data_IF_226508240246
#
_entry.id   IF_226508240246
#
_cell.length_a   1.000
_cell.length_b   1.000
_cell.length_c   1.000
_cell.angle_alpha   90.00
_cell.angle_beta   90.00
_cell.angle_gamma   90.00
#
_symmetry.space_group_name_H-M   'P 1'
#
loop_
_entity.id
_entity.type
_entity.pdbx_description
1 polymer ?
#
# COMPACT_ATOMS: atom_id res chain seq x y z
N UNK A 1 -28.78 -10.66 26.44
CA UNK A 1 -28.64 -10.18 24.40
C UNK A 1 -26.96 -10.59 24.45
N UNK A 2 -25.97 -11.44 23.75
CA UNK A 2 -24.76 -11.25 24.19
C UNK A 2 -24.35 -9.95 22.66
N UNK A 3 -23.49 -9.39 23.55
CA UNK A 3 -23.02 -8.14 22.67
C UNK A 3 -22.28 -8.39 21.56
N UNK A 4 -22.37 -8.21 20.32
CA UNK A 4 -21.56 -8.08 19.39
C UNK A 4 -20.21 -8.09 19.58
N UNK A 5 -19.43 -9.54 19.79
CA UNK A 5 -17.64 -9.35 19.79
C UNK A 5 -17.01 -8.39 18.54
N UNK A 6 -17.04 -7.56 18.58
CA UNK A 6 -15.68 -7.32 17.45
C UNK A 6 -14.16 -7.40 17.75
N UNK A 7 -13.70 -8.35 18.45
CA UNK A 7 -12.35 -8.59 19.06
C UNK A 7 -11.69 -8.94 17.53
N UNK A 8 -10.36 -8.15 17.64
CA UNK A 8 -9.51 -8.36 16.34
C UNK A 8 -8.57 -9.78 16.88
N UNK A 9 -8.56 -9.92 15.20
CA UNK A 9 -7.82 -11.33 14.62
C UNK A 9 -6.58 -12.11 15.41
N UNK A 10 -5.71 -10.90 16.33
CA UNK A 10 -4.43 -11.33 17.02
C UNK A 10 -4.36 -10.30 18.04
N UNK A 11 -3.97 -11.15 19.39
CA UNK A 11 -3.82 -10.86 20.72
C UNK A 11 -2.06 -10.00 20.96
N UNK A 12 -1.68 -9.51 19.48
CA UNK A 12 -0.87 -8.27 19.05
C UNK A 12 -0.87 -7.35 19.53
N UNK A 13 -1.94 -6.57 18.85
CA UNK A 13 -2.57 -5.48 19.13
C UNK A 13 -3.45 -5.62 19.97
N UNK A 14 -3.64 -3.77 20.42
CA UNK A 14 -5.05 -3.54 21.29
C UNK A 14 -5.81 -2.81 20.07
N UNK A 15 -6.81 -3.69 20.37
CA UNK A 15 -8.45 -2.93 19.58
C UNK A 15 -8.61 -1.56 19.62
N UNK A 16 -10.03 -1.18 18.77
CA UNK A 16 -10.83 0.12 19.18
C UNK A 16 -11.64 -0.10 20.39
N UNK A 17 -11.56 -1.36 20.51
CA UNK A 17 -12.50 -1.56 21.88
C UNK A 17 -11.53 -1.37 23.46
N UNK A 18 -10.96 -1.93 23.12
CA UNK A 18 -9.87 -2.00 24.28
C UNK A 18 -9.22 -0.58 24.51
N UNK A 19 -8.92 0.36 22.99
CA UNK A 19 -8.63 2.01 23.42
C UNK A 19 -9.70 2.36 23.84
N UNK A 20 -10.97 2.28 23.54
CA UNK A 20 -12.15 2.67 24.21
C UNK A 20 -12.27 2.85 25.90
N UNK A 21 -11.61 1.39 25.82
CA UNK A 21 -12.23 1.01 27.54
C UNK A 21 -11.01 1.85 28.45
N UNK A 22 -9.97 1.68 27.88
CA UNK A 22 -8.38 2.68 28.13
C UNK A 22 -8.78 3.82 28.45
N UNK A 23 -9.31 4.92 27.47
CA UNK A 23 -9.90 6.11 27.81
C UNK A 23 -11.17 6.52 28.65
N UNK A 24 -12.06 5.04 29.01
CA UNK A 24 -13.08 5.44 29.60
C UNK A 24 -12.34 4.88 30.90
N UNK A 25 -11.57 4.72 31.21
CA UNK A 25 -10.67 3.80 32.70
C UNK A 25 -9.68 5.21 33.16
N UNK A 26 -9.02 5.78 32.21
CA UNK A 26 -8.38 6.75 32.63
C UNK A 26 -9.27 8.33 32.85
N UNK A 27 -10.47 8.40 32.14
CA UNK A 27 -11.31 9.20 32.92
C UNK A 27 -12.18 9.34 33.94
N UNK A 28 -12.10 7.85 34.56
CA UNK A 28 -12.34 7.39 36.14
C UNK A 28 -10.72 7.56 36.82
N UNK A 29 -10.03 7.75 36.64
CA UNK A 29 -8.69 8.51 37.51
C UNK A 29 -8.01 6.88 37.82
N UNK A 30 -8.36 5.90 36.66
CA UNK A 30 -7.84 4.88 37.13
C UNK A 30 -6.54 5.10 37.05
N UNK A 31 -5.13 4.09 37.28
CA UNK A 31 -4.07 3.67 37.06
C UNK A 31 -4.10 2.94 36.04
N UNK A 32 -2.48 2.85 35.77
CA UNK A 32 -2.00 2.09 34.46
C UNK A 32 -2.04 0.72 34.93
N UNK A 33 -1.74 0.09 35.80
CA UNK A 33 -1.70 -0.69 36.55
C UNK A 33 -3.41 -1.79 36.72
N UNK A 34 -3.74 -0.80 37.32
CA UNK A 34 -5.59 -1.13 36.96
C UNK A 34 -6.06 -1.24 36.28
N UNK A 35 -5.95 -0.42 35.06
CA UNK A 35 -6.11 -0.82 33.31
C UNK A 35 -5.75 -2.59 32.77
N UNK A 36 -4.71 -2.61 32.72
CA UNK A 36 -3.47 -3.33 32.49
C UNK A 36 -4.21 -4.78 32.76
N UNK A 37 -4.64 -4.76 34.32
CA UNK A 37 -5.72 -5.57 34.95
C UNK A 37 -6.85 -5.86 34.76
N UNK A 38 -7.75 -4.88 34.23
CA UNK A 38 -9.58 -4.85 33.71
C UNK A 38 -9.08 -5.66 31.94
N UNK A 39 -8.11 -5.09 31.18
CA UNK A 39 -8.13 -5.46 29.99
C UNK A 39 -7.28 -6.85 29.83
N UNK A 40 -7.00 -7.36 31.05
CA UNK A 40 -6.15 -8.55 31.18
C UNK A 40 -4.95 -8.68 29.91
N UNK A 41 -4.20 -6.96 29.81
CA UNK A 41 -2.78 -6.98 28.88
C UNK A 41 -1.70 -6.67 29.77
N UNK A 42 -0.62 -7.37 29.45
CA UNK A 42 0.34 -6.16 29.76
C UNK A 42 0.34 -4.92 30.01
N UNK A 43 1.06 -4.81 31.49
CA UNK A 43 1.48 -3.38 31.59
C UNK A 43 2.23 -2.79 30.76
N UNK A 44 2.83 -2.94 30.10
CA UNK A 44 4.20 -2.61 29.18
C UNK A 44 3.29 -2.11 27.94
N UNK A 45 2.16 -3.00 27.72
CA UNK A 45 1.11 -2.64 26.09
C UNK A 45 0.57 -1.25 26.65
N UNK A 46 0.15 -1.10 27.75
CA UNK A 46 -0.91 -0.10 27.66
C UNK A 46 -0.10 0.87 28.32
N UNK A 47 1.54 0.75 29.54
CA UNK A 47 2.38 2.04 29.12
C UNK A 47 2.71 2.82 27.96
N UNK A 48 3.14 1.83 27.09
CA UNK A 48 3.58 2.18 25.84
C UNK A 48 2.29 2.64 24.46
N UNK A 49 1.50 2.41 24.71
CA UNK A 49 -0.08 3.25 23.93
C UNK A 49 0.10 4.48 24.81
N UNK A 50 0.15 4.58 25.95
CA UNK A 50 -0.42 5.77 26.61
C UNK A 50 1.01 6.95 26.40
N UNK A 51 2.05 6.47 26.56
CA UNK A 51 3.18 7.19 25.82
C UNK A 51 3.06 7.73 24.75
N UNK A 52 2.69 7.07 23.86
CA UNK A 52 2.58 7.71 22.12
C UNK A 52 1.70 8.15 22.11
N UNK A 53 0.56 8.52 22.79
CA UNK A 53 -0.81 8.88 22.40
C UNK A 53 -1.82 9.75 23.47
N UNK A 54 -1.23 9.73 24.55
CA UNK A 54 -1.51 10.27 25.59
C UNK A 54 -0.54 11.84 26.61
N UNK A 55 0.47 11.99 26.26
CA UNK A 55 1.86 12.80 26.40
C UNK A 55 1.24 13.04 28.34
N UNK A 56 1.45 12.17 28.80
CA UNK A 56 1.22 12.06 30.56
C UNK A 56 2.12 12.79 31.38
N UNK A 57 2.54 13.84 30.77
CA UNK A 57 3.62 14.71 31.44
C UNK A 57 3.02 16.22 31.80
N UNK A 58 1.99 16.40 31.79
CA UNK A 58 0.93 17.70 32.14
C UNK A 58 -0.16 17.52 32.88
N UNK A 59 -0.74 17.01 34.15
CA UNK A 59 -1.72 16.82 35.21
C UNK A 59 -2.99 16.56 34.31
N UNK A 60 -3.15 15.89 33.16
CA UNK A 60 -4.49 15.33 32.50
C UNK A 60 -3.98 14.68 30.57
N UNK A 61 -4.00 13.59 30.89
CA UNK A 61 -3.22 13.02 29.22
C UNK A 61 -4.77 13.09 29.07
N UNK A 62 -5.19 13.77 27.78
CA UNK A 62 -6.06 13.96 27.09
C UNK A 62 -5.73 12.63 26.02
N UNK A 63 -6.23 11.68 26.49
CA UNK A 63 -6.23 10.19 25.71
C UNK A 63 -7.52 10.10 24.91
N UNK A 64 -8.05 9.93 23.32
CA UNK A 64 -8.63 9.74 22.78
C UNK A 64 -8.38 8.88 21.94
N UNK A 65 -9.45 7.67 22.16
CA UNK A 65 -9.50 6.37 21.34
C UNK A 65 -9.49 6.67 19.95
N UNK A 66 -9.74 7.03 19.60
CA UNK A 66 -10.45 7.33 17.85
C UNK A 66 -8.86 8.24 17.25
N UNK A 67 -7.87 8.94 17.84
CA UNK A 67 -7.01 9.65 17.54
C UNK A 67 -5.83 8.63 17.28
N UNK A 68 -5.96 7.69 18.96
CA UNK A 68 -4.81 6.54 19.12
C UNK A 68 -4.95 5.66 17.71
N UNK A 69 -6.68 5.19 17.25
CA UNK A 69 -6.28 4.00 16.41
C UNK A 69 -6.09 4.61 14.95
N UNK A 70 -6.03 6.02 14.71
CA UNK A 70 -5.78 6.74 13.66
C UNK A 70 -4.41 6.80 13.34
N UNK A 71 -3.42 6.96 14.68
CA UNK A 71 -2.27 6.73 14.65
C UNK A 71 -1.65 5.06 14.18
N UNK A 72 -2.04 4.35 15.12
CA UNK A 72 -2.19 2.62 14.74
C UNK A 72 -2.31 2.31 13.59
N UNK A 73 -3.21 2.91 13.04
CA UNK A 73 -3.60 2.34 11.51
C UNK A 73 -2.48 3.27 10.45
N UNK A 74 -2.53 4.58 10.63
CA UNK A 74 -1.37 5.27 9.64
C UNK A 74 -0.08 4.01 9.67
N UNK A 75 0.23 3.83 11.12
CA UNK A 75 1.65 3.14 11.98
C UNK A 75 1.48 1.77 10.74
N UNK A 76 0.55 1.07 10.70
CA UNK A 76 0.14 -0.72 10.31
C UNK A 76 0.39 -0.33 8.86
N UNK A 77 0.08 0.94 8.03
CA UNK A 77 -0.27 1.15 7.04
C UNK A 77 1.02 0.97 5.89
N UNK A 78 2.17 0.93 6.36
CA UNK A 78 3.65 1.16 6.14
C UNK A 78 3.87 0.82 4.71
N UNK A 79 3.48 1.75 3.85
CA UNK A 79 3.30 1.48 2.00
C UNK A 79 5.42 2.21 1.90
N UNK A 80 5.87 1.48 1.71
CA UNK A 80 6.93 1.73 0.40
C UNK A 80 6.72 2.60 -0.68
N UNK A 81 7.34 3.87 -0.95
CA UNK A 81 6.41 4.32 -1.87
C UNK A 81 6.73 3.62 -2.88
N UNK A 82 5.60 3.76 -3.94
CA UNK A 82 6.13 2.87 -4.70
C UNK A 82 6.79 2.92 -5.84
N UNK A 83 7.68 2.11 -6.44
CA UNK A 83 8.61 2.32 -7.36
C UNK A 83 8.16 2.90 -8.79
N UNK A 84 7.12 3.07 -8.99
CA UNK A 84 6.70 3.92 -9.63
C UNK A 84 6.43 5.53 -9.49
N UNK A 85 5.90 5.48 -7.65
CA UNK A 85 5.93 6.83 -7.62
C UNK A 85 6.90 7.15 -7.59
N UNK A 86 8.49 6.97 -7.32
CA UNK A 86 9.64 7.31 -6.88
C UNK A 86 10.36 7.41 -7.84
N UNK A 87 10.24 6.91 -9.70
CA UNK A 87 11.03 6.62 -10.93
C UNK A 87 10.05 7.24 -11.72
N UNK A 88 10.08 8.52 -12.20
CA UNK A 88 9.19 9.28 -13.14
C UNK A 88 9.58 8.49 -14.65
N UNK A 89 10.88 8.31 -15.17
CA UNK A 89 11.26 7.67 -15.94
C UNK A 89 10.40 6.18 -16.36
N UNK A 90 10.49 5.21 -15.33
CA UNK A 90 9.62 3.57 -15.43
C UNK A 90 8.75 4.38 -15.25
N UNK A 91 8.03 4.92 -14.74
CA UNK A 91 6.17 5.35 -14.92
C UNK A 91 6.35 5.56 -16.35
N UNK A 92 6.63 6.85 -16.49
CA UNK A 92 6.69 7.00 -18.23
C UNK A 92 6.59 5.81 -18.83
N UNK A 93 7.43 5.09 -19.12
CA UNK A 93 7.87 3.57 -19.96
C UNK A 93 6.67 2.96 -20.10
N UNK A 94 6.40 2.62 -18.29
CA UNK A 94 4.56 1.95 -18.04
C UNK A 94 3.69 2.06 -18.71
N UNK A 95 3.44 3.69 -18.46
CA UNK A 95 2.17 4.39 -19.14
C UNK A 95 2.59 3.97 -20.59
N UNK A 96 3.15 4.56 -20.61
CA UNK A 96 3.42 4.60 -22.57
C UNK A 96 2.93 3.08 -23.57
N UNK A 97 3.68 2.20 -22.64
CA UNK A 97 3.64 0.90 -23.05
C UNK A 97 1.73 0.01 -22.64
N UNK A 98 1.77 0.41 -21.79
CA UNK A 98 -0.24 0.08 -21.39
C UNK A 98 -1.18 1.24 -22.63
N UNK A 99 -0.71 1.80 -22.80
CA UNK A 99 -1.42 3.01 -23.50
C UNK A 99 -1.14 2.70 -25.07
N UNK A 100 -0.41 1.53 -25.56
CA UNK A 100 0.06 1.49 -26.94
C UNK A 100 0.62 2.53 -27.47
N UNK A 101 1.64 3.56 -26.60
CA UNK A 101 2.07 4.69 -27.60
C UNK A 101 3.19 4.31 -27.88
N UNK A 102 4.12 3.56 -28.81
CA UNK A 102 4.66 3.67 -29.27
C UNK A 102 5.22 4.44 -30.01
N UNK A 103 5.64 6.40 -29.90
CA UNK A 103 6.51 6.92 -30.61
C UNK A 103 7.25 7.79 -30.21
N UNK A 104 8.92 7.84 -30.82
CA UNK A 104 9.52 8.99 -30.26
C UNK A 104 9.17 10.13 -30.88
N UNK A 105 9.67 10.80 -30.64
CA UNK A 105 9.63 12.25 -30.98
C UNK A 105 10.19 12.72 -32.57
N UNK A 106 11.04 11.52 -32.93
CA UNK A 106 11.47 11.67 -34.25
C UNK A 106 10.60 10.64 -35.10
N UNK A 107 9.43 10.35 -34.85
CA UNK A 107 8.26 9.62 -35.52
C UNK A 107 8.95 7.94 -35.73
N UNK A 108 10.34 7.61 -35.26
CA UNK A 108 10.11 6.26 -35.13
C UNK A 108 9.69 5.04 -34.52
N UNK A 109 9.41 4.28 -34.75
CA UNK A 109 8.62 3.10 -33.75
C UNK A 109 9.72 2.49 -33.49
N UNK A 110 9.71 2.70 -32.15
CA UNK A 110 10.43 1.73 -30.96
C UNK A 110 10.24 1.08 -30.88
N UNK A 111 9.93 -0.59 -31.08
CA UNK A 111 9.67 -1.80 -31.29
C UNK A 111 11.06 -2.65 -32.25
N UNK A 112 11.51 -3.89 -31.18
CA UNK A 112 12.42 -4.34 -31.82
C UNK A 112 11.41 -5.11 -33.12
N UNK A 113 12.32 -5.16 -34.40
CA UNK A 113 12.04 -6.04 -35.20
C UNK A 113 12.40 -7.65 -35.06
N UNK A 114 11.30 -8.52 -35.02
CA UNK A 114 11.35 -9.79 -34.30
C UNK A 114 11.37 -11.03 -35.86
N UNK A 115 12.42 -11.40 -36.24
CA UNK A 115 12.05 -12.86 -36.94
C UNK A 115 11.81 -13.81 -36.60
N UNK A 116 10.12 -13.86 -36.57
CA UNK A 116 9.74 -14.85 -36.42
C UNK A 116 9.78 -16.35 -36.35
N UNK A 117 10.79 -16.83 -35.45
CA UNK A 117 11.07 -18.54 -35.80
C UNK A 117 9.57 -19.45 -34.85
N UNK A 118 9.33 -19.62 -35.55
CA UNK A 118 8.06 -20.49 -35.61
C UNK A 118 7.63 -21.58 -34.38
N UNK A 119 7.00 -21.32 -33.58
CA UNK A 119 6.01 -22.66 -32.59
C UNK A 119 4.59 -22.47 -32.70
N UNK A 120 4.08 -23.83 -32.20
CA UNK A 120 3.10 -24.58 -32.86
C UNK A 120 1.37 -23.69 -32.63
N UNK A 121 1.38 -22.74 -32.50
CA UNK A 121 0.14 -21.89 -32.44
C UNK A 121 0.20 -20.80 -33.28
N UNK A 122 -0.56 -20.33 -34.61
CA UNK A 122 -1.10 -19.09 -35.02
C UNK A 122 -0.77 -18.01 -34.41
N UNK A 123 -0.65 -16.54 -35.68
CA UNK A 123 -0.81 -15.05 -35.08
C UNK A 123 -1.92 -14.85 -34.14
N UNK A 124 -2.29 -14.34 -32.97
CA UNK A 124 -3.41 -13.68 -32.51
C UNK A 124 -3.71 -12.59 -33.43
N UNK A 125 -4.29 -12.66 -34.09
CA UNK A 125 -5.50 -11.94 -35.21
C UNK A 125 -5.73 -10.21 -34.52
N UNK A 126 -4.48 -9.15 -35.34
CA UNK A 126 -5.06 -7.67 -34.71
C UNK A 126 -6.44 -7.51 -34.70
N UNK A 127 -6.55 -6.84 -33.25
CA UNK A 127 -7.20 -6.15 -33.09
C UNK A 127 -6.45 -4.72 -32.50
N UNK A 128 -7.74 -3.57 -32.49
CA UNK A 128 -6.90 -2.01 -32.27
C UNK A 128 -6.35 -2.00 -30.98
N UNK A 129 -6.38 -3.24 -30.00
CA UNK A 129 -5.71 -3.45 -28.53
C UNK A 129 -4.10 -4.25 -28.56
N UNK A 130 -3.83 -4.06 -30.31
CA UNK A 130 -2.60 -5.01 -30.92
C UNK A 130 -1.01 -4.01 -30.39
N UNK A 131 -0.86 -2.93 -29.62
CA UNK A 131 -0.10 -2.58 -29.53
C UNK A 131 0.21 -1.87 -28.73
N UNK A 132 -0.94 -2.43 -27.37
CA UNK A 132 -0.61 -2.25 -25.74
C UNK A 132 -0.05 -3.56 -25.38
N UNK A 133 1.21 -3.44 -24.37
CA UNK A 133 1.62 -4.78 -23.84
C UNK A 133 1.04 -4.66 -22.33
N UNK A 134 1.15 -6.25 -22.31
CA UNK A 134 0.63 -6.78 -20.92
C UNK A 134 1.50 -6.54 -19.39
N UNK A 135 1.24 -6.49 -18.16
CA UNK A 135 2.08 -6.14 -17.30
C UNK A 135 2.84 -7.30 -17.36
N UNK A 136 3.15 -8.17 -17.68
CA UNK A 136 4.43 -9.19 -17.55
C UNK A 136 5.03 -9.28 -18.81
N UNK A 137 4.93 -8.55 -19.81
CA UNK A 137 5.33 -7.83 -21.27
C UNK A 137 6.16 -6.98 -20.85
N UNK A 138 5.49 -6.20 -20.28
CA UNK A 138 5.97 -4.88 -19.92
C UNK A 138 7.77 -5.33 -18.89
N UNK A 139 7.32 -6.03 -18.07
CA UNK A 139 8.25 -6.12 -16.59
C UNK A 139 9.46 -7.32 -17.60
N UNK A 140 9.28 -8.02 -18.20
CA UNK A 140 10.67 -8.68 -19.21
C UNK A 140 10.81 -7.88 -19.91
N UNK A 141 10.23 -6.73 -20.68
CA UNK A 141 11.25 -6.16 -21.47
C UNK A 141 11.70 -5.07 -20.77
N UNK A 142 11.32 -4.54 -19.81
CA UNK A 142 12.25 -3.55 -19.10
C UNK A 142 14.16 -4.09 -18.88
N UNK A 143 14.40 -5.44 -18.69
CA UNK A 143 15.31 -6.58 -18.73
C UNK A 143 16.27 -6.31 -20.23
N UNK A 144 15.20 -6.27 -21.30
CA UNK A 144 15.97 -6.35 -22.33
C UNK A 144 16.13 -5.28 -22.44
N UNK A 145 15.29 -3.68 -22.50
CA UNK A 145 15.67 -2.40 -23.46
C UNK A 145 16.38 -1.72 -22.27
N UNK A 146 16.61 -2.04 -20.99
CA UNK A 146 17.66 -1.72 -20.00
C UNK A 146 18.76 -2.68 -19.14
N UNK A 147 19.45 -3.05 -19.77
CA UNK A 147 19.81 -4.14 -19.28
C UNK A 147 20.88 -3.71 -18.38
N UNK A 148 21.31 -2.47 -18.15
CA UNK A 148 22.17 -2.17 -17.51
C UNK A 148 21.48 -1.36 -15.85
N UNK A 149 20.81 -1.36 -16.21
CA UNK A 149 20.11 0.17 -15.11
C UNK A 149 18.50 -1.18 -14.22
N UNK A 150 19.25 -0.84 -13.20
CA UNK A 150 18.62 -2.07 -12.00
C UNK A 150 17.31 -0.96 -11.39
N UNK A 151 17.48 0.53 -11.97
CA UNK A 151 16.22 1.50 -11.21
C UNK A 151 15.23 1.05 -12.11
N UNK A 152 14.82 0.74 -13.47
CA UNK A 152 13.92 0.20 -14.64
C UNK A 152 13.45 -1.18 -13.77
N UNK A 153 14.19 -1.62 -12.89
CA UNK A 153 13.49 -3.40 -12.53
C UNK A 153 12.19 -2.98 -11.75
N UNK A 154 10.89 -3.88 -12.02
CA UNK A 154 9.61 -3.83 -11.51
C UNK A 154 8.84 -4.66 -11.39
N UNK A 155 8.83 -5.70 -10.87
CA UNK A 155 7.41 -6.99 -11.33
C UNK A 155 6.49 -6.26 -11.93
N UNK A 156 5.71 -7.34 -12.44
CA UNK A 156 4.70 -7.25 -13.44
C UNK A 156 3.26 -7.04 -12.48
N UNK A 157 3.58 -7.74 -10.60
CA UNK A 157 2.41 -7.53 -9.93
C UNK A 157 2.31 -6.49 -9.62
N UNK A 158 3.54 -5.93 -8.94
CA UNK A 158 3.69 -4.13 -9.13
C UNK A 158 3.43 -3.40 -10.13
N UNK A 159 3.14 -3.25 -11.10
CA UNK A 159 2.42 -2.82 -12.52
C UNK A 159 0.97 -2.94 -11.95
N UNK A 160 0.90 -4.13 -11.80
CA UNK A 160 -1.25 -4.76 -11.32
C UNK A 160 -1.36 -3.94 -10.40
N UNK A 161 -0.54 -3.66 -9.47
CA UNK A 161 -1.26 -3.12 -7.82
C UNK A 161 -1.20 -1.42 -8.15
N UNK A 162 -0.53 -1.42 -9.12
CA UNK A 162 -0.04 0.55 -9.62
C UNK A 162 -1.49 1.01 -10.21
N UNK A 163 -1.57 0.32 -11.23
CA UNK A 163 -2.91 0.38 -11.67
C UNK A 163 -4.30 0.29 -11.19
N UNK A 164 -4.71 -0.66 -9.88
CA UNK A 164 -5.73 -0.56 -9.36
C UNK A 164 -5.27 1.09 -8.32
N UNK A 165 -4.44 1.75 -7.73
CA UNK A 165 -3.99 2.57 -6.76
C UNK A 165 -3.79 3.99 -7.64
N UNK A 166 -3.93 3.92 -9.16
CA UNK A 166 -4.34 4.98 -9.59
C UNK A 166 -5.56 4.88 -10.06
N UNK A 167 -6.51 4.13 -10.23
CA UNK A 167 -8.00 4.46 -10.39
C UNK A 167 -8.51 5.10 -9.11
N UNK A 168 -8.19 4.76 -7.95
CA UNK A 168 -8.39 5.23 -7.01
C UNK A 168 -8.20 6.52 -6.54
N UNK A 169 -6.93 7.30 -7.07
CA UNK A 169 -6.49 8.25 -6.56
C UNK A 169 -7.24 9.64 -7.79
N UNK A 170 -7.74 9.28 -8.80
CA UNK A 170 -8.86 9.60 -9.78
C UNK A 170 -10.16 10.39 -9.37
N UNK A 171 -10.57 8.99 -8.82
CA UNK A 171 -12.03 9.43 -8.35
C UNK A 171 -11.93 9.98 -6.71
N UNK A 172 -11.04 10.86 -6.66
CA UNK A 172 -11.23 11.54 -5.54
C UNK A 172 -10.69 12.85 -5.82
N UNK A 173 -10.69 13.46 -6.65
CA UNK A 173 -9.78 15.03 -7.09
C UNK A 173 -10.98 15.64 -8.33
N UNK A 174 -12.44 15.37 -8.17
CA UNK A 174 -13.30 15.84 -9.85
C UNK A 174 -14.26 16.46 -8.62
#
# INVERSE_FOLDING_TARGET
MPTLTLAPVSGRYLSFTEREEIAVLLARGCGVREIARQLGRALSTIFRELQRNAALRTGRPEYRASTAQTHADRRARRPKPAKLGVNPQLRRYVQDRLAGTVQRPDGSVVGPRVDWRGRRHGPHKDRRWGQSLSPEQIAGRLRVDFPDDESMRISHEAIYQSLYVQAAERCVGS
#
